data_IF_860815360217
#
_entry.id   IF_860815360217
#
_cell.length_a   1.000
_cell.length_b   1.000
_cell.length_c   1.000
_cell.angle_alpha   90.00
_cell.angle_beta   90.00
_cell.angle_gamma   90.00
#
_symmetry.space_group_name_H-M   'P 1'
#
loop_
_entity.id
_entity.type
_entity.pdbx_description
1 polymer ?
#
# COMPACT_ATOMS: atom_id res chain seq x y z
N UNK A 1 -4.58 -13.78 15.96
CA UNK A 1 -5.05 -12.89 15.39
C UNK A 1 -4.83 -13.20 14.04
N UNK A 2 -5.04 -12.89 12.86
CA UNK A 2 -4.01 -12.83 11.79
C UNK A 2 -2.93 -12.90 11.19
N UNK A 3 -2.28 -12.18 12.30
CA UNK A 3 -1.00 -11.66 12.19
C UNK A 3 -0.21 -13.06 12.87
N UNK A 4 -0.99 -13.55 13.88
CA UNK A 4 -0.12 -14.34 13.99
C UNK A 4 -1.13 -16.02 14.16
N UNK A 5 -0.51 -16.97 12.80
CA UNK A 5 -1.49 -17.90 12.72
C UNK A 5 -0.32 -19.00 13.41
N UNK A 6 0.68 -19.01 14.14
CA UNK A 6 1.09 -20.26 14.52
C UNK A 6 0.24 -20.50 16.30
N UNK A 7 -0.43 -19.56 16.54
CA UNK A 7 -1.57 -19.47 17.75
C UNK A 7 -2.48 -20.35 17.70
N UNK A 8 -3.03 -20.76 16.18
CA UNK A 8 -4.02 -21.62 15.78
C UNK A 8 -3.70 -22.71 15.00
N UNK A 9 -2.72 -23.23 15.13
CA UNK A 9 -2.23 -24.25 14.43
C UNK A 9 -2.60 -25.60 15.31
N UNK A 10 -3.03 -26.93 15.20
CA UNK A 10 -3.03 -28.28 16.32
C UNK A 10 -3.19 -29.36 15.26
N UNK A 11 -2.28 -30.12 15.17
CA UNK A 11 -2.50 -31.82 14.40
C UNK A 11 -3.63 -32.51 14.95
N UNK A 12 -4.06 -32.87 13.60
CA UNK A 12 -4.81 -33.85 13.99
C UNK A 12 -4.92 -34.97 12.78
N UNK A 13 -4.91 -36.05 13.52
CA UNK A 13 -4.62 -37.47 12.92
C UNK A 13 -6.07 -37.51 12.22
N UNK A 14 -6.18 -37.64 10.69
CA UNK A 14 -7.14 -38.18 9.76
C UNK A 14 -7.09 -39.44 8.90
N UNK A 15 -8.43 -40.10 8.89
CA UNK A 15 -8.02 -41.13 7.72
C UNK A 15 -8.57 -41.25 6.94
N UNK A 16 -7.79 -41.22 5.73
CA UNK A 16 -8.16 -41.03 4.44
C UNK A 16 -9.41 -41.81 3.76
N UNK A 17 -10.55 -41.07 3.40
CA UNK A 17 -11.49 -41.72 2.98
C UNK A 17 -12.83 -41.37 4.06
N UNK A 18 -12.15 -40.86 5.50
CA UNK A 18 -13.43 -41.09 6.57
C UNK A 18 -13.75 -39.68 6.63
N UNK A 19 -14.85 -39.43 7.21
CA UNK A 19 -15.48 -37.90 7.10
C UNK A 19 -15.72 -37.97 8.60
N UNK A 20 -14.88 -36.85 9.11
CA UNK A 20 -14.94 -36.49 10.56
C UNK A 20 -15.86 -34.92 10.65
N UNK A 21 -16.35 -34.89 11.35
CA UNK A 21 -17.24 -33.94 11.76
C UNK A 21 -16.30 -32.74 12.33
N UNK A 22 -16.64 -31.34 11.77
CA UNK A 22 -15.88 -30.13 11.94
C UNK A 22 -17.22 -28.95 12.92
N UNK A 23 -16.82 -28.53 13.82
CA UNK A 23 -17.56 -27.10 14.05
C UNK A 23 -16.39 -26.46 14.79
N UNK A 24 -16.92 -25.21 14.11
CA UNK A 24 -16.40 -23.84 14.16
C UNK A 24 -17.36 -22.90 14.67
N UNK A 25 -16.99 -22.81 15.69
CA UNK A 25 -17.54 -21.57 16.41
C UNK A 25 -16.62 -20.04 16.27
N UNK A 26 -17.34 -19.14 16.28
CA UNK A 26 -16.66 -17.97 15.81
C UNK A 26 -17.93 -16.75 16.09
N UNK A 27 -17.13 -15.92 17.31
CA UNK A 27 -17.93 -14.79 17.88
C UNK A 27 -17.07 -13.78 17.55
N UNK A 28 -18.01 -12.45 16.00
CA UNK A 28 -17.39 -11.24 16.17
C UNK A 28 -17.59 -10.71 17.28
N UNK A 29 -16.28 -9.68 17.27
CA UNK A 29 -15.91 -8.75 18.30
C UNK A 29 -16.18 -7.47 17.56
N UNK A 30 -15.74 -7.46 16.68
CA UNK A 30 -15.38 -5.84 15.92
C UNK A 30 -15.96 -5.58 14.69
N UNK A 31 -15.21 -5.02 14.45
CA UNK A 31 -15.07 -4.27 12.97
C UNK A 31 -14.61 -5.04 11.99
N UNK A 32 -13.30 -5.87 12.31
CA UNK A 32 -13.37 -6.99 10.74
C UNK A 32 -13.55 -8.24 10.97
N UNK A 33 -14.52 -8.95 10.52
CA UNK A 33 -15.46 -10.37 10.45
C UNK A 33 -14.94 -10.94 9.37
N UNK A 34 -13.88 -11.91 9.66
CA UNK A 34 -13.53 -13.30 8.29
C UNK A 34 -13.30 -14.36 9.33
N UNK A 35 -13.46 -15.32 9.30
CA UNK A 35 -12.69 -17.04 9.68
C UNK A 35 -12.60 -17.50 8.52
N UNK A 36 -11.08 -18.03 8.54
CA UNK A 36 -11.03 -19.00 7.61
C UNK A 36 -10.14 -20.65 8.00
N UNK A 37 -10.48 -21.33 7.31
CA UNK A 37 -9.67 -22.76 7.80
C UNK A 37 -9.10 -23.37 7.05
N UNK A 38 -7.73 -23.51 7.30
CA UNK A 38 -6.90 -24.08 6.12
C UNK A 38 -6.67 -25.58 6.60
N UNK A 39 -6.33 -26.66 5.83
CA UNK A 39 -5.72 -27.87 6.43
C UNK A 39 -4.59 -27.90 5.20
N UNK A 40 -3.56 -28.52 6.01
CA UNK A 40 -2.05 -28.59 5.16
C UNK A 40 -1.96 -29.76 5.67
N UNK A 41 -0.73 -30.41 4.55
CA UNK A 41 -0.52 -32.09 4.77
C UNK A 41 0.60 -31.93 5.84
N UNK A 42 0.87 -32.95 6.19
CA UNK A 42 2.25 -32.50 7.39
C UNK A 42 3.55 -32.63 6.55
N UNK A 43 3.61 -32.42 5.25
CA UNK A 43 4.76 -32.17 3.97
C UNK A 43 4.76 -31.02 4.30
N UNK A 44 3.45 -30.25 3.48
CA UNK A 44 3.48 -28.82 3.66
C UNK A 44 3.39 -28.27 4.74
N UNK A 45 3.33 -28.80 6.16
CA UNK A 45 4.01 -28.33 7.25
C UNK A 45 5.40 -27.96 7.57
N UNK A 46 6.29 -28.78 6.84
CA UNK A 46 6.93 -28.94 7.42
C UNK A 46 8.42 -27.79 6.77
N UNK A 47 9.71 -26.84 7.38
CA UNK A 47 9.78 -26.31 7.39
C UNK A 47 10.81 -25.98 5.92
N UNK A 48 11.17 -27.08 5.90
CA UNK A 48 12.68 -27.45 4.62
C UNK A 48 11.56 -27.98 3.12
N UNK A 49 9.72 -27.78 3.34
CA UNK A 49 9.04 -27.87 1.84
C UNK A 49 8.40 -27.10 1.56
N UNK A 50 8.42 -25.94 1.77
CA UNK A 50 7.89 -24.76 1.72
C UNK A 50 8.04 -23.78 0.81
N UNK A 51 8.12 -24.17 -0.19
CA UNK A 51 8.54 -23.29 -1.80
C UNK A 51 7.14 -23.18 -2.37
N UNK A 52 6.06 -22.45 -1.95
CA UNK A 52 4.66 -22.58 -2.74
C UNK A 52 4.99 -21.93 -4.32
N UNK A 53 5.14 -21.67 -5.47
CA UNK A 53 4.65 -20.99 -5.90
C UNK A 53 3.29 -20.78 -6.98
N UNK A 54 2.65 -19.59 -6.69
CA UNK A 54 1.13 -19.83 -7.14
C UNK A 54 0.46 -18.29 -7.55
N UNK A 55 0.02 -18.13 -8.72
CA UNK A 55 -0.71 -16.95 -9.52
C UNK A 55 -1.98 -17.44 -9.92
N UNK A 56 -2.69 -16.47 -9.47
CA UNK A 56 -4.42 -16.74 -10.27
C UNK A 56 -4.60 -16.01 -11.85
N UNK A 57 -4.13 -15.07 -11.47
CA UNK A 57 -4.17 -13.83 -12.92
C UNK A 57 -3.19 -13.99 -13.60
N UNK A 58 -2.68 -15.28 -14.01
CA UNK A 58 -1.21 -14.92 -14.77
C UNK A 58 -0.77 -16.47 -15.74
N UNK A 59 -0.72 -16.42 -17.10
CA UNK A 59 -0.39 -17.31 -17.89
C UNK A 59 1.15 -18.13 -17.78
N UNK A 60 1.37 -17.68 -16.94
CA UNK A 60 2.89 -18.40 -16.52
C UNK A 60 3.37 -17.98 -15.10
N UNK A 61 3.90 -18.91 -14.17
CA UNK A 61 5.28 -18.46 -13.64
C UNK A 61 6.41 -18.13 -14.05
N UNK A 62 6.67 -16.89 -13.94
CA UNK A 62 8.10 -16.44 -14.42
C UNK A 62 9.11 -15.80 -13.21
N UNK A 63 9.95 -16.59 -12.57
CA UNK A 63 10.83 -15.76 -11.59
C UNK A 63 12.35 -15.79 -12.17
N UNK A 64 13.07 -15.59 -11.35
CA UNK A 64 14.83 -15.21 -11.25
C UNK A 64 15.14 -15.71 -9.78
N UNK A 65 15.84 -17.05 -9.98
CA UNK A 65 16.63 -17.58 -8.93
C UNK A 65 18.03 -17.50 -8.75
N UNK A 66 18.75 -16.65 -8.15
CA UNK A 66 19.98 -16.29 -7.73
C UNK A 66 20.54 -16.89 -6.81
N UNK A 67 21.94 -17.51 -7.16
CA UNK A 67 22.32 -18.66 -6.41
C UNK A 67 23.83 -17.66 -5.84
N UNK A 68 24.56 -18.18 -5.04
CA UNK A 68 25.50 -17.52 -4.61
C UNK A 68 25.94 -18.26 -3.42
N UNK A 69 27.68 -18.49 -3.56
CA UNK A 69 28.51 -19.12 -2.40
C UNK A 69 28.47 -18.36 -1.12
N UNK A 70 27.71 -17.36 -1.27
CA UNK A 70 28.24 -16.33 -0.03
C UNK A 70 26.99 -15.10 -0.59
N UNK A 71 26.64 -14.21 0.11
CA UNK A 71 26.13 -12.89 -0.14
C UNK A 71 26.51 -12.10 -0.72
N UNK A 72 27.66 -11.72 -0.76
CA UNK A 72 28.09 -10.78 -1.66
C UNK A 72 27.82 -11.30 -3.44
N UNK A 73 28.12 -12.20 -3.46
CA UNK A 73 27.84 -13.26 -4.59
C UNK A 73 26.20 -13.44 -5.13
N UNK A 74 25.40 -13.34 -4.03
CA UNK A 74 23.98 -13.44 -4.31
C UNK A 74 23.20 -12.26 -4.41
N UNK A 75 23.94 -10.98 -3.90
CA UNK A 75 23.44 -9.38 -3.95
C UNK A 75 23.96 -8.97 -5.22
N UNK A 76 25.45 -9.49 -5.68
CA UNK A 76 26.30 -9.35 -7.31
C UNK A 76 25.36 -9.78 -8.33
N UNK A 77 24.33 -10.66 -8.31
CA UNK A 77 23.53 -11.69 -9.18
C UNK A 77 22.62 -10.91 -8.96
N UNK A 78 21.62 -10.52 -8.13
CA UNK A 78 20.80 -9.67 -8.17
C UNK A 78 20.80 -8.23 -8.65
N UNK A 79 22.08 -7.57 -8.43
CA UNK A 79 22.33 -6.22 -8.83
C UNK A 79 22.81 -6.57 -10.37
N UNK A 80 23.18 -7.81 -11.18
CA UNK A 80 23.06 -7.77 -12.58
C UNK A 80 21.89 -7.87 -13.48
N UNK A 81 20.71 -8.33 -12.46
CA UNK A 81 19.58 -8.26 -13.40
C UNK A 81 18.35 -6.94 -12.90
N UNK A 82 18.61 -6.21 -11.49
CA UNK A 82 18.34 -5.33 -11.62
C UNK A 82 19.10 -4.24 -11.30
N UNK A 83 20.00 -3.80 -11.86
CA UNK A 83 20.87 -2.42 -12.01
C UNK A 83 21.73 -1.91 -10.66
N UNK A 84 22.89 -1.13 -10.70
CA UNK A 84 23.22 -0.88 -9.67
C UNK A 84 22.40 -0.05 -8.30
N UNK A 85 22.55 -0.14 -7.16
CA UNK A 85 21.85 0.75 -5.96
C UNK A 85 22.32 2.06 -6.46
N UNK A 86 21.40 2.58 -6.16
CA UNK A 86 21.76 4.38 -6.16
C UNK A 86 22.64 4.68 -4.39
N UNK A 87 23.37 5.47 -4.64
CA UNK A 87 24.06 6.20 -3.00
C UNK A 87 23.15 7.04 -2.35
N UNK A 88 22.61 5.79 -1.09
CA UNK A 88 21.26 6.97 -0.55
C UNK A 88 21.96 8.32 0.14
N UNK A 89 21.07 9.26 -0.23
CA UNK A 89 21.52 10.79 0.94
C UNK A 89 21.71 10.57 2.38
N UNK A 90 22.66 11.11 2.69
CA UNK A 90 22.72 10.79 4.16
C UNK A 90 21.69 10.67 4.91
N UNK A 91 20.77 12.24 4.95
CA UNK A 91 19.73 12.74 5.78
C UNK A 91 18.64 11.33 5.74
N UNK A 92 18.50 10.54 4.49
CA UNK A 92 17.35 9.53 4.29
C UNK A 92 17.82 8.23 5.08
N UNK A 93 19.41 8.36 5.32
CA UNK A 93 19.91 6.97 6.89
C UNK A 93 19.45 7.79 8.25
N UNK A 94 19.13 8.66 8.31
CA UNK A 94 18.44 9.68 9.82
C UNK A 94 17.18 9.25 10.39
N UNK A 95 16.86 9.71 11.76
CA UNK A 95 15.68 9.72 11.85
C UNK A 95 14.46 10.33 11.17
N UNK A 96 13.81 9.22 10.70
CA UNK A 96 11.76 9.29 10.46
C UNK A 96 11.06 9.58 11.62
N UNK A 97 10.23 10.79 11.28
CA UNK A 97 9.02 10.77 12.32
C UNK A 97 7.83 10.74 11.46
N UNK A 98 7.46 9.54 11.84
CA UNK A 98 5.59 9.34 11.28
C UNK A 98 5.21 9.34 11.87
N UNK A 99 3.60 9.56 11.67
CA UNK A 99 2.43 8.65 12.71
C UNK A 99 0.96 9.02 11.35
N UNK A 100 0.20 8.14 11.72
CA UNK A 100 -1.48 7.85 10.84
C UNK A 100 -1.97 9.10 11.99
N UNK A 101 -2.54 9.94 11.78
CA UNK A 101 -2.03 11.11 11.00
C UNK A 101 -1.55 12.46 11.51
N UNK A 102 -0.75 13.42 10.73
CA UNK A 102 -0.98 15.02 11.20
C UNK A 102 -2.04 15.51 10.35
N UNK A 103 -2.53 15.86 11.47
CA UNK A 103 -4.34 16.21 10.26
C UNK A 103 -4.17 17.76 9.81
N UNK A 104 -2.91 18.51 10.45
CA UNK A 104 -3.04 19.91 9.99
C UNK A 104 -1.64 20.15 9.73
N UNK A 105 -1.51 21.67 9.13
CA UNK A 105 0.07 22.11 8.86
C UNK A 105 0.66 22.32 9.70
N UNK A 106 0.04 23.29 11.16
CA UNK A 106 0.56 23.63 12.71
C UNK A 106 0.61 22.17 13.47
N UNK A 107 -0.12 21.07 13.46
CA UNK A 107 0.30 19.42 14.40
C UNK A 107 1.75 19.04 13.53
N UNK A 108 2.30 19.35 12.11
CA UNK A 108 2.84 18.71 11.63
C UNK A 108 4.86 19.54 12.09
N UNK A 109 4.37 20.78 12.27
CA UNK A 109 5.22 21.78 12.29
C UNK A 109 5.40 21.90 13.84
N UNK A 110 4.80 21.68 14.99
CA UNK A 110 4.33 21.55 16.42
C UNK A 110 5.47 20.58 16.47
N UNK A 111 5.20 19.32 15.74
CA UNK A 111 5.99 17.84 16.15
C UNK A 111 7.33 18.05 15.77
N UNK A 112 7.79 18.82 14.91
CA UNK A 112 9.06 19.11 14.14
C UNK A 112 9.63 20.32 15.57
N UNK A 113 9.62 21.07 15.57
CA UNK A 113 9.62 21.52 16.99
C UNK A 113 9.92 21.25 18.01
N UNK A 114 9.16 20.81 18.55
CA UNK A 114 9.10 19.93 19.33
C UNK A 114 10.56 19.00 20.00
N UNK A 115 10.65 18.23 18.46
CA UNK A 115 11.90 17.44 18.31
C UNK A 115 13.52 18.41 18.93
N UNK A 116 13.28 19.72 17.61
CA UNK A 116 13.84 21.12 17.76
C UNK A 116 14.00 21.26 19.76
N UNK A 117 13.29 21.42 20.29
CA UNK A 117 13.22 21.98 21.76
C UNK A 117 13.71 21.23 22.32
N UNK A 118 13.82 19.91 22.28
CA UNK A 118 14.59 18.93 23.03
C UNK A 118 15.59 18.60 22.96
N UNK A 119 16.16 19.33 21.66
CA UNK A 119 17.50 18.82 21.16
C UNK A 119 17.42 17.13 21.35
N UNK A 120 16.13 16.47 20.41
CA UNK A 120 16.45 15.09 20.27
C UNK A 120 16.83 15.07 18.69
N UNK A 121 17.66 14.31 18.05
CA UNK A 121 18.05 14.04 16.37
C UNK A 121 16.53 13.80 15.80
N UNK A 122 16.57 14.67 14.51
CA UNK A 122 15.56 14.21 13.72
C UNK A 122 16.05 14.65 12.32
N UNK A 123 15.70 13.75 10.96
CA UNK A 123 16.66 14.07 9.66
C UNK A 123 15.04 14.18 9.03
N UNK A 124 13.97 13.36 9.34
CA UNK A 124 12.45 13.67 8.21
C UNK A 124 11.46 13.42 9.20
N UNK A 125 10.66 14.33 8.19
CA UNK A 125 9.05 13.97 9.05
C UNK A 125 8.47 13.74 7.80
N UNK A 126 7.22 12.74 8.09
CA UNK A 126 6.56 12.38 7.29
C UNK A 126 5.18 12.61 7.38
N UNK A 127 4.48 13.23 6.01
CA UNK A 127 2.95 13.89 5.99
C UNK A 127 2.60 12.60 5.23
N UNK A 128 1.06 11.89 6.00
CA UNK A 128 1.12 10.69 5.83
C UNK A 128 -0.37 11.29 5.10
N UNK A 129 -1.23 10.30 4.60
CA UNK A 129 -2.41 10.40 3.88
C UNK A 129 -3.60 11.23 4.32
N UNK A 130 -4.42 11.77 3.79
CA UNK A 130 -5.51 12.46 3.89
C UNK A 130 -5.31 14.17 4.13
N UNK A 131 -4.43 14.92 3.15
CA UNK A 131 -3.82 16.15 3.55
C UNK A 131 -4.90 16.65 2.62
N UNK A 132 -5.47 16.34 1.47
CA UNK A 132 -6.47 16.39 0.66
C UNK A 132 -8.00 17.18 1.21
N UNK A 133 -8.65 17.75 -0.04
CA UNK A 133 -9.88 18.06 0.29
C UNK A 133 -10.89 17.26 0.50
N UNK A 134 -12.06 17.06 1.40
CA UNK A 134 -12.85 15.90 1.38
C UNK A 134 -13.21 15.47 -0.29
N UNK A 135 -13.55 14.42 -0.56
CA UNK A 135 -14.02 13.57 -1.99
C UNK A 135 -13.25 14.33 -3.18
N UNK A 136 -11.53 14.11 -2.55
CA UNK A 136 -11.01 14.79 -3.49
C UNK A 136 -9.54 13.78 -3.74
N UNK A 137 -9.27 12.43 -2.87
CA UNK A 137 -8.33 11.66 -3.25
C UNK A 137 -7.86 11.87 -4.58
N UNK A 138 -6.62 11.91 -4.37
CA UNK A 138 -5.81 11.63 -6.29
C UNK A 138 -5.25 13.51 -6.83
N UNK A 139 -6.27 14.32 -6.44
CA UNK A 139 -6.12 15.51 -6.50
C UNK A 139 -4.67 16.33 -6.57
N UNK A 140 -3.98 15.91 -5.70
CA UNK A 140 -2.42 16.20 -4.91
C UNK A 140 -2.66 17.74 -4.43
N UNK A 141 -4.03 18.07 -4.39
CA UNK A 141 -4.07 19.14 -3.57
C UNK A 141 -3.67 19.13 -2.10
N UNK A 142 -3.98 20.32 -1.78
CA UNK A 142 -4.04 20.31 -0.29
C UNK A 142 -5.33 21.10 0.52
N UNK A 143 -5.99 20.31 1.63
CA UNK A 143 -7.00 21.57 2.02
C UNK A 143 -6.87 21.85 2.88
N UNK A 144 -7.04 23.49 2.26
CA UNK A 144 -6.64 24.84 2.45
C UNK A 144 -7.04 25.62 3.62
N UNK A 145 -8.21 24.59 4.66
CA UNK A 145 -8.47 25.12 5.85
C UNK A 145 -7.40 24.09 6.96
N UNK A 146 -6.92 23.23 6.77
CA UNK A 146 -5.91 22.22 7.62
C UNK A 146 -4.54 22.67 6.71
N UNK A 147 -4.35 22.77 5.52
CA UNK A 147 -3.14 23.19 5.41
C UNK A 147 -3.15 24.72 4.64
N UNK A 148 -3.24 25.81 4.82
CA UNK A 148 -3.22 27.02 4.18
C UNK A 148 -2.08 27.55 3.35
N UNK A 149 -1.20 26.82 3.71
CA UNK A 149 0.36 27.92 3.15
C UNK A 149 1.09 26.34 2.82
N UNK A 150 0.99 25.26 2.09
CA UNK A 150 1.72 24.06 1.87
C UNK A 150 3.13 24.38 1.55
N UNK A 151 3.31 25.28 0.83
CA UNK A 151 4.70 25.83 0.37
C UNK A 151 5.73 26.49 1.67
N UNK A 152 4.77 27.13 2.62
CA UNK A 152 5.51 27.49 3.40
C UNK A 152 5.52 26.59 4.78
N UNK A 153 4.69 25.51 5.01
CA UNK A 153 5.23 24.85 5.43
C UNK A 153 6.22 23.69 5.24
N UNK A 154 6.41 23.11 4.02
CA UNK A 154 7.57 22.51 3.37
C UNK A 154 9.03 23.99 3.74
N UNK A 155 9.05 25.04 3.80
CA UNK A 155 10.16 25.56 3.55
C UNK A 155 10.49 25.89 5.13
N UNK A 156 9.22 25.58 6.11
CA UNK A 156 9.86 25.69 7.46
C UNK A 156 10.22 24.43 8.18
N UNK A 157 9.61 23.29 7.43
CA UNK A 157 10.56 22.12 7.95
C UNK A 157 11.58 22.32 7.09
N UNK A 158 12.14 22.51 5.96
CA UNK A 158 13.75 23.17 5.58
C UNK A 158 14.26 23.65 6.55
N UNK A 159 13.91 25.00 6.90
CA UNK A 159 14.63 26.10 8.06
C UNK A 159 14.62 25.66 9.08
N UNK A 160 14.00 24.28 9.60
CA UNK A 160 14.41 23.67 11.04
C UNK A 160 15.18 22.33 10.61
N UNK A 161 15.91 22.16 9.48
CA UNK A 161 16.77 21.43 9.12
C UNK A 161 16.70 20.00 9.04
N UNK A 162 14.96 19.89 8.17
CA UNK A 162 14.88 18.60 8.26
C UNK A 162 14.41 18.33 6.67
N UNK A 163 14.08 17.28 6.51
CA UNK A 163 13.39 16.52 5.21
C UNK A 163 11.71 16.17 5.19
N UNK A 164 11.33 16.18 4.07
CA UNK A 164 9.73 15.82 4.28
C UNK A 164 9.48 14.51 3.02
N UNK A 165 8.56 13.92 3.87
CA UNK A 165 8.27 12.76 2.74
C UNK A 165 6.55 12.96 2.64
N UNK A 166 5.87 12.78 1.51
CA UNK A 166 4.93 12.94 1.46
C UNK A 166 4.51 11.47 1.03
N UNK A 167 3.12 10.79 1.46
CA UNK A 167 2.36 9.80 0.93
C UNK A 167 1.42 10.43 -0.42
N UNK A 168 1.57 9.61 -1.00
CA UNK A 168 0.91 9.58 -2.21
C UNK A 168 0.02 7.88 -2.75
N UNK A 169 -0.80 8.33 -3.16
CA UNK A 169 -1.50 6.62 -3.31
C UNK A 169 -2.22 6.51 -4.99
N UNK A 170 -2.20 5.84 -5.46
CA UNK A 170 -2.05 5.33 -6.73
C UNK A 170 -4.04 5.50 -7.21
N UNK A 171 -4.24 5.61 -6.30
CA UNK A 171 -6.25 5.99 -6.22
C UNK A 171 -6.74 7.57 -6.36
N UNK A 172 -7.45 7.26 -7.33
CA UNK A 172 -8.17 8.24 -7.54
C UNK A 172 -9.95 8.30 -6.93
N UNK A 173 -10.85 9.64 -7.20
CA UNK A 173 -11.82 9.44 -6.49
C UNK A 173 -12.03 10.08 -8.50
N UNK A 174 -13.79 9.63 -8.60
CA UNK A 174 -14.05 9.76 -10.37
C UNK A 174 -14.39 11.42 -9.98
N UNK A 175 -14.61 12.31 -9.16
CA UNK A 175 -14.66 13.72 -9.10
C UNK A 175 -13.42 14.76 -9.21
N UNK A 176 -12.40 14.08 -8.94
CA UNK A 176 -11.27 14.76 -9.62
C UNK A 176 -10.88 14.87 -10.90
N UNK A 177 -9.91 16.10 -11.12
CA UNK A 177 -9.55 16.59 -12.92
C UNK A 177 -8.66 15.45 -12.77
N UNK A 178 -7.40 15.03 -12.25
CA UNK A 178 -6.95 14.11 -12.02
C UNK A 178 -7.35 12.59 -13.05
N UNK A 179 -8.37 12.06 -11.92
CA UNK A 179 -8.88 10.88 -12.35
C UNK A 179 -9.48 10.85 -14.15
N UNK A 180 -10.21 11.87 -14.61
CA UNK A 180 -11.02 12.11 -15.65
C UNK A 180 -10.04 12.36 -16.66
N UNK A 181 -8.24 12.90 -16.76
CA UNK A 181 -7.27 12.78 -17.28
C UNK A 181 -6.98 11.12 -17.79
N UNK A 182 -7.24 10.13 -16.43
CA UNK A 182 -6.82 8.97 -16.51
C UNK A 182 -7.97 7.83 -17.43
N UNK A 183 -9.17 8.47 -16.96
CA UNK A 183 -10.38 7.66 -17.82
C UNK A 183 -10.63 8.41 -19.07
N UNK A 184 -10.20 9.08 -20.03
CA UNK A 184 -10.12 9.63 -20.57
C UNK A 184 -8.99 8.85 -21.93
N UNK A 185 -8.02 8.27 -21.35
CA UNK A 185 -7.14 7.72 -22.10
C UNK A 185 -7.21 6.46 -21.76
N UNK A 186 -8.10 5.87 -20.90
CA UNK A 186 -8.69 4.36 -20.80
C UNK A 186 -7.57 3.45 -20.34
N UNK A 187 -6.99 4.37 -18.98
CA UNK A 187 -6.39 3.84 -18.33
C UNK A 187 -6.64 4.17 -16.42
N UNK A 188 -7.80 4.35 -16.17
CA UNK A 188 -8.28 3.87 -15.24
C UNK A 188 -9.20 2.07 -14.55
N UNK A 189 -8.85 1.86 -14.24
CA UNK A 189 -9.48 0.62 -13.72
C UNK A 189 -11.61 0.45 -13.91
N UNK A 190 -11.67 -0.13 -14.48
CA UNK A 190 -13.48 0.60 -14.71
C UNK A 190 -14.38 -0.08 -13.94
N UNK A 191 -14.06 -1.20 -13.06
CA UNK A 191 -15.00 -2.43 -12.58
C UNK A 191 -15.57 -1.33 -11.55
N UNK A 192 -14.77 -1.08 -10.70
CA UNK A 192 -15.15 -0.72 -9.12
C UNK A 192 -16.20 0.87 -9.68
N UNK A 193 -16.11 1.11 -10.63
CA UNK A 193 -17.00 2.45 -11.19
C UNK A 193 -18.13 2.25 -11.34
N UNK A 194 -18.14 1.64 -12.85
CA UNK A 194 -19.27 0.67 -13.01
C UNK A 194 -20.34 -0.05 -12.16
N UNK A 195 -19.41 -0.61 -10.73
CA UNK A 195 -20.12 -1.24 -10.15
C UNK A 195 -20.55 0.11 -8.65
N UNK A 196 -20.08 1.09 -8.99
CA UNK A 196 -20.51 2.14 -7.99
C UNK A 196 -19.99 2.00 -6.62
N UNK A 197 -18.81 0.96 -6.61
CA UNK A 197 -18.55 0.44 -4.96
C UNK A 197 -17.55 2.11 -4.78
N UNK A 198 -18.03 2.28 -3.24
CA UNK A 198 -17.71 3.24 -2.49
C UNK A 198 -16.45 2.87 -1.55
N UNK A 199 -15.53 3.29 -1.53
CA UNK A 199 -14.71 3.75 0.36
C UNK A 199 -15.44 3.71 1.20
N UNK A 200 -14.27 3.26 2.04
CA UNK A 200 -14.59 3.36 3.59
C UNK A 200 -14.58 4.82 4.20
N UNK A 201 -14.20 5.74 3.74
CA UNK A 201 -13.51 7.06 3.95
C UNK A 201 -15.00 7.69 3.61
N UNK A 202 -15.39 8.74 5.21
CA UNK A 202 -16.56 9.66 5.05
C UNK A 202 -17.79 8.73 5.08
N UNK A 203 -18.77 9.21 3.78
CA UNK A 203 -20.05 9.11 3.52
C UNK A 203 -19.72 8.04 2.80
N UNK A 204 -18.24 7.79 2.32
CA UNK A 204 -17.76 6.63 1.02
C UNK A 204 -18.17 7.13 -0.42
N UNK A 205 -16.88 7.65 -1.25
CA UNK A 205 -16.54 7.88 -2.51
C UNK A 205 -16.19 6.48 -3.52
N UNK A 206 -16.61 7.29 -4.71
CA UNK A 206 -16.53 6.28 -5.50
C UNK A 206 -15.09 6.78 -6.43
N UNK A 207 -14.47 5.86 -6.54
CA UNK A 207 -12.99 6.19 -6.87
C UNK A 207 -12.43 4.29 -7.69
N UNK A 208 -10.98 4.83 -8.08
CA UNK A 208 -10.54 3.53 -8.92
C UNK A 208 -8.92 3.81 -8.88
N UNK A 209 -8.17 2.76 -8.88
CA UNK A 209 -7.00 2.78 -9.42
C UNK A 209 -6.46 2.96 -10.96
N UNK A 210 -5.11 3.80 -11.07
CA UNK A 210 -5.40 3.92 -12.38
C UNK A 210 -4.07 2.34 -13.26
N UNK A 211 -3.97 2.09 -14.40
CA UNK A 211 -3.19 1.02 -14.82
C UNK A 211 -1.54 1.47 -14.47
N UNK A 212 -1.02 0.57 -13.80
CA UNK A 212 0.17 1.41 -13.56
C UNK A 212 1.21 0.36 -14.50
N UNK A 213 0.16 -0.67 -15.41
CA UNK A 213 0.94 -1.40 -16.42
C UNK A 213 1.28 -0.89 -17.49
N UNK A 214 0.27 0.12 -17.94
CA UNK A 214 0.38 1.14 -18.89
C UNK A 214 1.37 2.38 -18.96
N UNK A 215 2.49 2.11 -20.29
CA UNK A 215 3.71 3.37 -19.40
C UNK A 215 3.24 5.04 -19.34
N UNK A 216 2.19 4.88 -20.51
CA UNK A 216 1.26 6.35 -20.43
C UNK A 216 0.96 6.70 -19.12
N UNK A 217 0.47 6.16 -18.48
CA UNK A 217 -0.59 6.42 -17.22
C UNK A 217 0.38 6.34 -16.04
N UNK A 218 1.80 6.08 -15.91
CA UNK A 218 2.86 6.10 -14.94
C UNK A 218 3.38 7.29 -15.46
N UNK A 219 3.71 7.68 -16.98
CA UNK A 219 3.87 9.28 -17.13
C UNK A 219 3.36 10.56 -16.27
N UNK A 220 1.97 10.01 -16.88
CA UNK A 220 0.55 11.05 -16.18
C UNK A 220 0.86 11.22 -14.63
N UNK A 221 0.82 10.03 -14.14
CA UNK A 221 0.92 9.78 -12.51
C UNK A 221 2.20 10.74 -12.10
N UNK A 222 3.17 10.48 -12.82
CA UNK A 222 4.56 11.42 -12.25
C UNK A 222 4.16 12.53 -12.56
N UNK A 223 3.73 13.23 -13.83
CA UNK A 223 3.46 14.97 -14.20
C UNK A 223 2.44 15.19 -13.24
N UNK A 224 1.26 15.16 -12.61
CA UNK A 224 0.66 15.09 -11.63
C UNK A 224 1.26 15.58 -10.34
N UNK A 225 2.15 14.95 -10.31
CA UNK A 225 2.75 15.01 -8.90
C UNK A 225 4.00 16.29 -9.20
N UNK A 226 4.63 15.95 -10.33
CA UNK A 226 5.46 17.01 -10.64
C UNK A 226 4.72 18.40 -10.62
N UNK A 227 3.86 18.86 -10.87
CA UNK A 227 3.08 19.81 -11.63
C UNK A 227 2.42 20.34 -10.19
N UNK A 228 1.72 19.82 -9.01
CA UNK A 228 1.49 19.81 -8.10
C UNK A 228 2.16 19.91 -6.44
N UNK A 229 3.02 18.71 -6.29
CA UNK A 229 3.50 18.59 -4.99
C UNK A 229 5.05 18.89 -5.40
N UNK A 230 5.65 18.21 -6.47
CA UNK A 230 7.05 18.87 -6.37
C UNK A 230 7.53 20.14 -6.64
N UNK A 231 6.91 20.63 -6.99
CA UNK A 231 7.20 22.63 -6.92
C UNK A 231 7.16 23.13 -5.56
N UNK A 232 6.61 22.04 -4.75
CA UNK A 232 6.16 22.79 -2.98
C UNK A 232 7.70 22.47 -2.31
N UNK A 233 8.59 21.49 -2.99
CA UNK A 233 9.85 21.44 -2.53
C UNK A 233 9.99 20.24 -1.74
N UNK A 234 8.83 18.88 -1.95
CA UNK A 234 8.80 17.87 -1.03
C UNK A 234 10.18 16.68 -1.56
N UNK A 235 10.87 16.20 -0.27
CA UNK A 235 12.02 15.73 -0.51
C UNK A 235 11.99 14.29 -0.71
N UNK A 236 10.81 13.66 -0.45
CA UNK A 236 10.59 12.28 -0.43
C UNK A 236 9.00 11.34 -0.95
N UNK A 237 9.20 10.61 -1.36
CA UNK A 237 7.80 10.34 -1.95
C UNK A 237 7.45 8.80 -1.52
N UNK A 238 6.40 8.88 -0.44
CA UNK A 238 6.01 7.54 0.18
C UNK A 238 4.95 6.67 -1.10
N UNK A 239 5.10 5.81 -1.65
CA UNK A 239 4.16 4.99 -3.08
C UNK A 239 3.17 4.02 -1.89
N UNK A 240 2.26 4.56 -1.37
CA UNK A 240 1.37 3.89 -0.60
C UNK A 240 0.23 3.18 -1.20
N UNK A 241 -0.44 1.91 -0.65
CA UNK A 241 -1.65 1.17 -0.89
C UNK A 241 -1.16 0.76 -2.38
N UNK A 242 0.02 0.43 -3.20
CA UNK A 242 0.03 0.15 -4.77
C UNK A 242 -0.73 -0.76 -5.31
N UNK A 243 -0.99 -1.72 -4.42
CA UNK A 243 -1.57 -2.92 -4.60
C UNK A 243 -3.03 -2.56 -5.01
N UNK A 244 -3.59 -2.77 -5.96
CA UNK A 244 -5.21 -2.57 -6.02
C UNK A 244 -5.47 -3.54 -4.86
N UNK A 245 -6.36 -2.95 -4.17
CA UNK A 245 -7.28 -4.08 -3.13
C UNK A 245 -8.47 -4.36 -3.99
N UNK A 246 -8.49 -5.19 -4.26
CA UNK A 246 -10.11 -6.27 -4.54
C UNK A 246 -10.99 -5.84 -4.08
N UNK A 247 -11.30 -5.57 -2.41
CA UNK A 247 -12.63 -4.58 -2.47
C UNK A 247 -12.86 -3.21 -2.86
N UNK A 248 -11.53 -2.50 -2.63
CA UNK A 248 -11.66 -0.96 -3.26
C UNK A 248 -12.06 -1.26 -5.70
N UNK A 249 -11.68 -2.22 -6.28
CA UNK A 249 -12.02 -2.58 -7.47
C UNK A 249 -13.52 -3.38 -8.31
N UNK A 250 -13.39 -4.13 -7.20
CA UNK A 250 -14.93 -5.00 -7.43
C UNK A 250 -15.53 -5.22 -6.97
N UNK A 251 -16.94 -5.70 -7.23
CA UNK A 251 -17.97 -6.66 -6.31
C UNK A 251 -17.81 -7.87 -5.33
N UNK A 252 -18.11 -8.37 -4.89
CA UNK A 252 -18.45 -9.68 -4.03
C UNK A 252 -18.05 -10.73 -4.97
N UNK A 253 -19.22 -10.52 -5.88
CA UNK A 253 -19.71 -11.88 -6.87
C UNK A 253 -18.42 -11.32 -7.75
N UNK A 254 -18.03 -10.44 -8.29
CA UNK A 254 -16.86 -11.16 -9.60
C UNK A 254 -15.55 -11.46 -8.54
N UNK A 255 -15.78 -10.91 -7.72
CA UNK A 255 -14.00 -11.20 -7.21
C UNK A 255 -14.42 -12.96 -6.48
N UNK A 256 -15.47 -13.60 -6.21
CA UNK A 256 -15.52 -15.11 -6.06
C UNK A 256 -15.49 -15.80 -7.09
N UNK A 257 -16.50 -15.52 -8.43
CA UNK A 257 -15.92 -15.42 -10.15
C UNK A 257 -14.44 -15.71 -10.43
N UNK A 258 -13.81 -15.11 -9.88
CA UNK A 258 -12.26 -14.35 -10.54
C UNK A 258 -11.79 -15.52 -9.92
N UNK A 259 -11.38 -15.62 -8.24
CA UNK A 259 -10.92 -16.27 -7.67
C UNK A 259 -11.17 -17.85 -7.44
N UNK A 260 -12.40 -18.57 -7.77
CA UNK A 260 -13.27 -19.42 -7.48
C UNK A 260 -12.60 -19.90 -6.12
N UNK A 261 -12.97 -20.99 -6.30
CA UNK A 261 -12.73 -21.86 -4.51
C UNK A 261 -11.21 -22.07 -4.20
N UNK A 262 -10.61 -20.87 -4.04
CA UNK A 262 -8.96 -20.84 -3.55
C UNK A 262 -9.19 -20.77 -2.47
N UNK A 263 -7.88 -21.15 -1.51
CA UNK A 263 -7.86 -21.34 0.12
C UNK A 263 -7.61 -20.27 0.41
N UNK A 264 -7.07 -19.14 -0.44
CA UNK A 264 -6.54 -17.68 0.06
C UNK A 264 -8.14 -16.98 -0.56
N UNK A 265 -8.60 -16.04 0.74
CA UNK A 265 -9.64 -15.23 0.16
C UNK A 265 -8.96 -13.93 -0.45
N UNK A 266 -9.75 -13.16 -0.97
CA UNK A 266 -9.02 -11.71 -1.91
C UNK A 266 -8.51 -10.99 -0.72
N UNK A 267 -9.38 -11.22 0.17
CA UNK A 267 -8.45 -10.19 1.36
C UNK A 267 -7.28 -10.57 2.25
N UNK A 268 -7.07 -12.00 1.39
CA UNK A 268 -5.30 -12.35 2.72
C UNK A 268 -4.31 -12.41 1.56
N UNK A 269 -4.27 -11.02 0.38
CA UNK A 269 -3.61 -11.07 -0.37
C UNK A 269 -2.31 -9.32 0.03
#
# INVERSE_FOLDING_TARGET
TAWNPNSYKFAVDLKAGKRVPLKIEWIPDGYVSYCGLRALSPVSAEEQNKQSWWGEMQNEIDYYFVYGEDMDEVISGYRALTGKSQIMPKWAMGYWQSRERYKTQEEILDALKEFRKRQIPIDNIVLDWSYWPENAWGSHEFDKARFPDPKGMVDSIHALNAKMMISVWPKFYMTTEHYKEFDEKGWMYQQAVKDSIRDWIGPGYIGSFYDAYAEGARKLFWKQMEDHLYPLGIDAWWMDASEPNVRDCTDLAYRKALCGPTALGPSDQ
#
